data_IF_679862441319
#
_entry.id   IF_679862441319
#
_cell.length_a   1.000
_cell.length_b   1.000
_cell.length_c   1.000
_cell.angle_alpha   90.00
_cell.angle_beta   90.00
_cell.angle_gamma   90.00
#
_symmetry.space_group_name_H-M   'P 1'
#
loop_
_entity.id
_entity.type
_entity.pdbx_description
1 polymer ?
#
# COMPACT_ATOMS: atom_id res chain seq x y z
N UNK A 1 31.80 58.13 -19.48
CA UNK A 1 30.70 57.71 -19.36
C UNK A 1 30.71 56.92 -17.86
N UNK A 2 29.99 57.80 -16.79
CA UNK A 2 29.53 57.85 -15.23
C UNK A 2 28.45 56.52 -15.23
N UNK A 3 28.73 55.90 -15.25
CA UNK A 3 27.01 54.95 -14.64
C UNK A 3 26.65 55.55 -13.44
N UNK A 4 25.52 56.11 -13.92
CA UNK A 4 25.08 56.50 -12.45
C UNK A 4 23.78 55.05 -11.54
N UNK A 5 25.07 54.38 -11.07
CA UNK A 5 24.31 53.12 -10.21
C UNK A 5 23.40 54.44 -8.94
N UNK A 6 21.82 53.79 -8.55
CA UNK A 6 21.29 54.16 -7.18
C UNK A 6 22.59 53.77 -6.49
N UNK A 7 23.02 54.26 -5.52
CA UNK A 7 23.45 53.78 -4.17
C UNK A 7 22.18 53.34 -2.88
N UNK A 8 22.34 51.76 -3.69
CA UNK A 8 21.77 50.51 -2.35
C UNK A 8 22.72 50.78 -1.65
N UNK A 9 21.85 50.46 -0.66
CA UNK A 9 22.99 49.81 0.68
C UNK A 9 23.19 48.49 0.43
N UNK A 10 24.17 48.24 0.96
CA UNK A 10 24.99 46.52 1.15
C UNK A 10 23.67 45.39 1.51
N UNK A 11 22.82 45.95 2.32
CA UNK A 11 21.83 44.95 2.59
C UNK A 11 20.41 44.38 1.40
N UNK A 12 20.15 45.70 0.68
CA UNK A 12 19.07 45.72 -0.25
C UNK A 12 19.99 45.33 -1.78
N UNK A 13 21.44 45.06 -2.03
CA UNK A 13 21.94 44.50 -2.97
C UNK A 13 21.98 42.91 -2.38
N UNK A 14 21.99 42.45 -1.30
CA UNK A 14 21.81 40.76 -0.72
C UNK A 14 20.72 40.50 -0.57
N UNK A 15 19.82 41.37 -0.58
CA UNK A 15 17.88 40.68 -0.47
C UNK A 15 17.88 40.99 -2.41
N UNK A 16 18.38 41.07 -2.70
CA UNK A 16 17.63 41.45 -4.42
C UNK A 16 17.18 40.16 -4.74
N UNK A 17 16.31 40.57 -5.86
CA UNK A 17 15.74 38.79 -6.41
C UNK A 17 17.03 37.99 -6.98
N UNK A 18 17.47 38.38 -7.49
CA UNK A 18 19.10 37.59 -8.23
C UNK A 18 19.77 37.11 -7.22
N UNK A 19 20.28 37.73 -5.91
CA UNK A 19 20.58 37.02 -4.86
C UNK A 19 20.15 35.44 -4.54
N UNK A 20 19.22 35.60 -4.41
CA UNK A 20 18.72 34.39 -4.30
C UNK A 20 19.02 33.19 -4.60
N UNK A 21 19.97 32.70 -4.13
CA UNK A 21 20.41 30.94 -4.61
C UNK A 21 19.23 30.03 -4.99
N UNK A 22 18.93 29.24 -5.96
CA UNK A 22 18.01 28.62 -6.32
C UNK A 22 18.76 27.48 -5.15
N UNK A 23 17.15 26.98 -4.47
CA UNK A 23 18.31 25.60 -3.98
C UNK A 23 18.30 24.30 -4.88
N UNK A 24 19.30 24.46 -4.78
CA UNK A 24 19.87 23.09 -5.64
C UNK A 24 18.89 21.81 -5.41
N UNK A 25 17.90 21.41 -6.18
CA UNK A 25 17.60 19.48 -5.75
C UNK A 25 18.09 18.79 -5.42
N UNK A 26 18.33 18.21 -4.45
CA UNK A 26 18.71 17.63 -3.75
C UNK A 26 17.93 15.62 -3.93
N UNK A 27 18.67 14.74 -4.49
CA UNK A 27 18.21 13.69 -4.71
C UNK A 27 18.40 12.53 -3.51
N UNK A 28 18.06 11.49 -2.81
CA UNK A 28 18.19 10.74 -1.70
C UNK A 28 17.93 10.03 -1.91
N UNK A 29 18.89 8.94 -1.36
CA UNK A 29 17.65 7.04 -1.65
C UNK A 29 17.56 7.21 -0.42
N UNK A 30 15.89 6.98 -0.02
CA UNK A 30 15.37 6.71 1.37
C UNK A 30 15.08 5.16 0.63
N UNK A 31 14.99 4.24 2.06
CA UNK A 31 14.51 2.50 2.11
C UNK A 31 12.64 3.04 3.41
N UNK A 32 11.77 2.48 2.57
CA UNK A 32 10.85 2.53 3.57
C UNK A 32 10.11 1.28 3.68
N UNK A 33 10.22 0.46 4.54
CA UNK A 33 9.72 -1.13 5.17
C UNK A 33 8.13 -0.43 5.59
N UNK A 34 7.23 -1.14 4.81
CA UNK A 34 6.04 -0.67 5.58
C UNK A 34 4.97 -2.08 5.58
N UNK A 35 4.71 -2.51 7.02
CA UNK A 35 3.67 -4.04 7.16
C UNK A 35 2.62 -3.61 7.25
N UNK A 36 1.60 -4.38 6.66
CA UNK A 36 0.18 -4.36 6.45
C UNK A 36 -0.37 -6.14 7.17
N UNK A 37 -0.84 -5.55 7.93
CA UNK A 37 -2.05 -7.07 8.32
C UNK A 37 -3.33 -7.02 8.55
N UNK A 38 -4.09 -7.63 8.29
CA UNK A 38 -5.29 -8.25 8.10
C UNK A 38 -5.99 -9.33 8.86
N UNK A 39 -7.07 -9.13 9.61
CA UNK A 39 -7.42 -9.69 9.78
C UNK A 39 -8.41 -10.95 9.69
N UNK A 40 -9.53 -11.83 9.35
CA UNK A 40 -10.06 -12.54 8.10
C UNK A 40 -10.68 -13.71 9.54
N UNK A 41 -12.02 -13.71 8.88
CA UNK A 41 -12.72 -15.71 9.51
C UNK A 41 -12.49 -16.07 7.81
N UNK A 42 -12.07 -17.21 7.86
CA UNK A 42 -12.16 -18.16 7.06
C UNK A 42 -13.51 -19.31 7.28
N UNK A 43 -14.23 -20.01 6.61
CA UNK A 43 -14.82 -21.14 6.69
C UNK A 43 -14.44 -22.31 5.97
N UNK A 44 -14.34 -23.19 6.73
CA UNK A 44 -13.59 -24.73 5.93
C UNK A 44 -14.40 -25.85 5.94
N UNK A 45 -14.81 -26.83 5.68
CA UNK A 45 -15.00 -28.36 5.32
C UNK A 45 -13.96 -29.36 5.40
N UNK A 46 -12.83 -28.79 5.61
CA UNK A 46 -11.93 -29.79 5.76
C UNK A 46 -11.27 -29.76 6.76
N UNK A 47 -11.91 -30.33 7.75
CA UNK A 47 -11.44 -31.02 9.45
C UNK A 47 -11.70 -32.11 8.89
N UNK A 48 -11.44 -32.73 10.54
CA UNK A 48 -11.52 -34.09 10.78
C UNK A 48 -12.34 -33.87 12.32
N UNK A 49 -13.59 -34.93 12.65
CA UNK A 49 -14.40 -34.32 13.88
C UNK A 49 -14.15 -35.92 14.74
N UNK A 50 -13.65 -35.73 15.31
CA UNK A 50 -13.58 -36.93 17.04
C UNK A 50 -14.66 -36.65 17.74
N UNK A 51 -15.38 -37.57 17.79
CA UNK A 51 -16.87 -37.85 18.89
C UNK A 51 -16.02 -38.89 19.89
N UNK A 52 -15.58 -38.49 21.26
CA UNK A 52 -15.61 -39.34 22.21
C UNK A 52 -16.72 -39.57 23.02
N UNK A 53 -16.44 -40.48 23.90
CA UNK A 53 -17.58 -40.86 24.67
C UNK A 53 -16.85 -40.52 26.85
N UNK A 54 -17.06 -40.09 27.20
CA UNK A 54 -16.18 -39.55 28.29
C UNK A 54 -17.69 -40.01 29.50
N UNK A 55 -17.19 -40.98 30.54
CA UNK A 55 -17.93 -41.86 31.52
C UNK A 55 -18.34 -40.32 32.46
N UNK A 56 -17.59 -39.53 32.36
CA UNK A 56 -17.96 -38.37 33.40
C UNK A 56 -18.51 -37.10 32.69
N UNK A 57 -18.07 -36.86 31.76
CA UNK A 57 -18.54 -35.54 31.28
C UNK A 57 -19.66 -35.90 29.97
N UNK A 58 -19.74 -37.10 29.46
CA UNK A 58 -20.60 -37.16 28.43
C UNK A 58 -20.26 -37.54 27.19
N UNK A 59 -21.08 -37.35 25.78
CA UNK A 59 -20.33 -37.08 24.41
C UNK A 59 -19.31 -35.77 24.28
N UNK A 60 -17.74 -36.05 24.24
CA UNK A 60 -17.20 -34.89 24.25
C UNK A 60 -16.83 -34.81 22.18
N UNK A 61 -16.76 -33.88 21.75
CA UNK A 61 -16.63 -33.70 20.36
C UNK A 61 -15.31 -32.66 19.79
N UNK A 62 -14.47 -32.85 19.51
CA UNK A 62 -13.40 -32.41 19.43
C UNK A 62 -13.61 -31.98 17.55
N UNK A 63 -12.62 -30.71 16.97
CA UNK A 63 -12.44 -30.73 15.76
C UNK A 63 -11.19 -30.13 15.49
N UNK A 64 -10.51 -31.05 14.79
CA UNK A 64 -9.12 -31.08 14.51
C UNK A 64 -8.69 -30.50 12.81
N UNK A 65 -7.78 -29.00 12.66
CA UNK A 65 -8.08 -28.56 11.06
C UNK A 65 -6.41 -28.43 11.61
N UNK A 66 -5.87 -29.29 12.09
CA UNK A 66 -3.83 -29.05 11.45
C UNK A 66 -4.05 -29.77 10.52
N UNK A 67 -4.34 -30.63 9.63
CA UNK A 67 -4.19 -31.11 8.08
C UNK A 67 -4.93 -30.09 7.11
N UNK A 68 -5.68 -28.96 7.73
CA UNK A 68 -6.42 -27.92 6.75
C UNK A 68 -5.44 -26.90 6.48
N UNK A 69 -5.19 -26.90 4.94
CA UNK A 69 -4.34 -25.33 4.59
C UNK A 69 -5.34 -23.84 4.10
N UNK A 70 -4.91 -23.38 5.59
CA UNK A 70 -5.30 -22.03 5.34
C UNK A 70 -5.18 -21.03 4.45
N UNK A 71 -4.21 -21.47 3.83
CA UNK A 71 -3.48 -20.69 2.07
C UNK A 71 -4.79 -20.71 1.60
N UNK A 72 -5.28 -22.01 1.22
CA UNK A 72 -5.70 -21.94 -0.01
C UNK A 72 -7.38 -22.05 0.46
N UNK A 73 -7.64 -21.92 1.22
CA UNK A 73 -8.77 -21.34 2.09
C UNK A 73 -9.33 -20.33 1.84
N UNK A 74 -7.95 -19.31 2.11
CA UNK A 74 -8.08 -18.00 2.11
C UNK A 74 -7.93 -17.40 0.34
N UNK A 75 -7.67 -18.03 -0.60
CA UNK A 75 -7.15 -17.76 -1.66
C UNK A 75 -8.48 -17.89 -2.47
N UNK A 76 -9.14 -18.97 -1.99
CA UNK A 76 -10.44 -19.64 -2.67
C UNK A 76 -11.94 -18.49 -2.03
N UNK A 77 -11.81 -17.89 -0.79
CA UNK A 77 -12.45 -16.75 -0.02
C UNK A 77 -12.34 -15.51 -0.55
N UNK A 78 -10.92 -14.89 -0.23
CA UNK A 78 -10.76 -13.61 -0.20
C UNK A 78 -9.91 -13.13 -1.60
N UNK A 79 -9.31 -12.00 -1.26
CA UNK A 79 -8.82 -10.94 -2.06
C UNK A 79 -7.34 -11.14 -1.69
N UNK A 80 -6.26 -10.97 -2.03
CA UNK A 80 -5.16 -10.90 -1.69
C UNK A 80 -4.96 -9.35 -1.62
N UNK A 81 -3.99 -9.01 -1.06
CA UNK A 81 -3.78 -7.01 -0.90
C UNK A 81 -3.12 -6.98 -2.65
N UNK A 82 -2.14 -8.16 -3.37
CA UNK A 82 -1.65 -8.02 -4.37
C UNK A 82 -3.00 -7.55 -5.61
N UNK A 83 -3.77 -8.95 -5.56
CA UNK A 83 -4.92 -8.76 -6.08
C UNK A 83 -5.70 -7.49 -6.09
N UNK A 84 -6.24 -7.35 -4.96
CA UNK A 84 -6.76 -5.88 -5.30
C UNK A 84 -5.99 -4.71 -5.42
N UNK A 85 -4.99 -4.46 -5.34
CA UNK A 85 -3.66 -3.44 -6.16
C UNK A 85 -3.71 -3.65 -7.62
N UNK A 86 -4.04 -4.69 -7.76
CA UNK A 86 -3.87 -5.15 -9.28
C UNK A 86 -5.63 -4.42 -9.90
N UNK A 87 -6.59 -5.18 -9.39
CA UNK A 87 -8.03 -4.52 -9.29
C UNK A 87 -7.57 -3.45 -10.01
N UNK A 88 -7.45 -2.52 -8.66
CA UNK A 88 -7.66 -0.95 -8.71
C UNK A 88 -6.76 -0.09 -9.42
N UNK A 89 -5.80 -1.27 -10.08
CA UNK A 89 -4.90 -0.27 -11.27
C UNK A 89 -5.42 -0.63 -12.69
N UNK A 90 -6.25 -1.47 -12.39
CA UNK A 90 -6.95 -1.65 -13.89
C UNK A 90 -8.35 -0.78 -13.73
N UNK A 91 -9.15 -0.19 -12.84
CA UNK A 91 -9.92 0.55 -12.97
C UNK A 91 -9.55 1.89 -13.03
N UNK A 92 -8.54 2.24 -12.20
CA UNK A 92 -7.77 3.77 -12.39
C UNK A 92 -7.06 4.03 -13.89
N UNK A 93 -6.77 2.40 -14.46
CA UNK A 93 -6.22 2.85 -16.20
C UNK A 93 -7.62 2.99 -16.57
N UNK A 94 -8.25 2.44 -16.79
CA UNK A 94 -9.71 2.77 -18.03
C UNK A 94 -10.32 3.69 -17.16
N UNK A 95 -10.34 4.08 -16.14
CA UNK A 95 -10.66 5.87 -16.11
C UNK A 95 -10.36 6.76 -16.09
N UNK A 96 -8.93 6.77 -16.90
CA UNK A 96 -7.84 7.58 -17.39
C UNK A 96 -8.05 7.57 -18.71
N UNK A 97 -8.61 6.80 -19.20
CA UNK A 97 -8.72 6.67 -20.77
C UNK A 97 -9.84 6.59 -21.10
N UNK A 98 -10.79 6.50 -20.34
CA UNK A 98 -12.42 6.47 -20.62
C UNK A 98 -12.99 8.33 -20.19
N UNK A 99 -12.38 8.82 -19.32
CA UNK A 99 -12.69 10.38 -18.80
C UNK A 99 -11.80 11.31 -19.08
N UNK A 100 -12.63 12.17 -19.16
CA UNK A 100 -11.65 13.96 -19.82
C UNK A 100 -11.65 13.95 -17.67
N UNK A 101 -10.47 13.76 -17.46
CA UNK A 101 -10.11 14.52 -15.89
C UNK A 101 -9.73 15.33 -15.71
N UNK A 102 -9.63 16.60 -15.05
CA UNK A 102 -9.05 17.86 -14.69
C UNK A 102 -7.41 17.51 -14.91
N UNK A 103 -6.00 18.11 -15.30
CA UNK A 103 -4.98 18.26 -15.07
C UNK A 103 -4.55 18.01 -13.62
N UNK A 104 -4.98 18.17 -12.65
CA UNK A 104 -4.51 18.31 -10.96
C UNK A 104 -5.46 16.66 -11.03
N UNK A 105 -6.45 15.83 -11.00
CA UNK A 105 -6.89 15.09 -11.13
C UNK A 105 -6.16 14.19 -12.01
N UNK A 106 -5.64 14.09 -13.06
CA UNK A 106 -4.96 13.38 -13.84
C UNK A 106 -3.66 13.11 -13.05
N UNK A 107 -3.37 13.84 -12.76
CA UNK A 107 -1.84 13.99 -12.07
C UNK A 107 -2.18 12.90 -10.93
N UNK A 108 -3.31 12.93 -10.22
CA UNK A 108 -3.35 12.18 -8.97
C UNK A 108 -3.16 10.64 -9.16
N UNK A 109 -4.33 10.51 -10.34
CA UNK A 109 -4.50 8.75 -10.59
C UNK A 109 -3.44 8.30 -11.23
N UNK A 110 -2.09 9.31 -12.07
CA UNK A 110 -1.01 8.89 -12.33
C UNK A 110 -0.19 8.54 -11.49
N UNK A 111 -0.07 9.07 -10.20
CA UNK A 111 0.56 9.10 -8.75
C UNK A 111 -0.08 8.13 -8.50
N UNK A 112 -1.32 7.46 -8.30
CA UNK A 112 -1.97 6.50 -8.00
C UNK A 112 -1.64 4.74 -8.27
N UNK A 113 -1.00 4.98 -9.57
CA UNK A 113 -1.04 3.88 -10.21
C UNK A 113 0.56 3.91 -10.10
N UNK A 114 1.23 4.83 -10.14
CA UNK A 114 2.79 4.35 -10.09
C UNK A 114 3.08 3.98 -8.49
N UNK A 115 2.23 4.52 -7.61
CA UNK A 115 2.83 4.13 -6.24
C UNK A 115 1.95 2.62 -6.16
N UNK A 116 0.87 1.94 -6.01
CA UNK A 116 0.44 0.52 -6.97
C UNK A 116 1.73 -0.14 -7.58
N UNK A 117 2.68 0.34 -8.04
CA UNK A 117 3.31 -0.45 -8.53
C UNK A 117 4.81 -0.40 -7.91
N UNK A 118 4.86 0.03 -6.67
CA UNK A 118 5.91 -0.14 -5.92
C UNK A 118 5.72 -1.49 -4.61
N UNK A 119 4.59 -1.15 -4.89
CA UNK A 119 4.36 -2.48 -3.70
C UNK A 119 4.95 -3.64 -4.01
N UNK A 120 5.41 -4.52 -3.33
CA UNK A 120 5.95 -6.33 -3.49
C UNK A 120 5.57 -6.79 -2.59
N UNK A 121 4.81 -8.01 -2.67
CA UNK A 121 4.52 -8.95 -1.66
C UNK A 121 5.91 -9.79 -1.33
N UNK A 122 5.94 -9.49 0.08
CA UNK A 122 7.20 -10.55 0.63
C UNK A 122 7.13 -11.22 1.02
N UNK A 123 6.29 -12.00 1.99
CA UNK A 123 5.38 -12.60 2.63
C UNK A 123 3.91 -12.92 2.56
N UNK A 124 3.58 -14.03 3.09
CA UNK A 124 2.21 -14.19 2.91
C UNK A 124 1.94 -15.69 4.26
N UNK A 125 1.42 -15.29 5.55
CA UNK A 125 1.34 -15.66 6.45
C UNK A 125 -0.09 -16.17 6.98
N UNK A 126 -1.17 -17.35 6.64
CA UNK A 126 -2.62 -17.70 6.66
C UNK A 126 -2.38 -18.35 7.98
N UNK A 127 -2.66 -18.42 9.19
CA UNK A 127 -2.78 -19.09 10.37
C UNK A 127 -3.86 -19.10 11.14
N UNK A 128 -4.68 -20.20 11.76
CA UNK A 128 -5.61 -19.89 12.56
C UNK A 128 -5.21 -19.26 13.87
N UNK A 129 -6.05 -18.50 14.91
CA UNK A 129 -5.20 -17.92 15.76
C UNK A 129 -6.12 -18.45 17.29
#
# INVERSE_FOLDING_TARGET
MSCNYPMMSQSQLNSAPWNEKEQSVITRDCEITETVTRKVTLATTDYSADSDYDDELGACSSVDTTETDWVAEYEEQEYSIIELLSKLKEYVSDDLRNTNHSPRRQKELRKLLLVCDSWKQEDVCVEEV
#
